data_IF_634383572814
#
_entry.id   IF_634383572814
#
_cell.length_a   1.000
_cell.length_b   1.000
_cell.length_c   1.000
_cell.angle_alpha   90.00
_cell.angle_beta   90.00
_cell.angle_gamma   90.00
#
_symmetry.space_group_name_H-M   'P 1'
#
loop_
_entity.id
_entity.type
_entity.pdbx_description
1 polymer ?
#
# COMPACT_ATOMS: atom_id res chain seq x y z
N UNK A 1 15.55 -55.92 77.06
CA UNK A 1 15.20 -54.72 76.31
C UNK A 1 15.92 -55.33 75.04
N UNK A 2 15.50 -56.26 74.16
CA UNK A 2 15.46 -56.32 72.32
C UNK A 2 14.95 -55.24 71.48
N UNK A 3 16.63 -54.74 70.91
CA UNK A 3 16.26 -53.96 70.29
C UNK A 3 16.29 -54.60 68.74
N UNK A 4 14.81 -54.33 68.03
CA UNK A 4 14.77 -54.50 67.04
C UNK A 4 15.17 -53.46 65.70
N UNK A 5 16.33 -53.77 64.87
CA UNK A 5 16.92 -53.16 64.12
C UNK A 5 16.31 -53.39 62.77
N UNK A 6 14.85 -52.40 62.68
CA UNK A 6 14.39 -53.02 61.17
C UNK A 6 15.27 -52.68 60.21
N UNK A 7 15.49 -53.35 59.61
CA UNK A 7 16.50 -53.68 57.70
C UNK A 7 15.32 -52.88 57.45
N UNK A 8 15.80 -51.50 57.10
CA UNK A 8 15.27 -51.02 55.40
C UNK A 8 15.84 -51.79 54.58
N UNK A 9 14.67 -52.15 53.73
CA UNK A 9 15.36 -52.46 52.36
C UNK A 9 15.18 -51.46 51.31
N UNK A 10 17.09 -51.49 51.00
CA UNK A 10 16.75 -50.48 50.41
C UNK A 10 16.63 -51.13 48.68
N UNK A 11 15.56 -50.84 48.54
CA UNK A 11 15.01 -51.80 46.88
C UNK A 11 15.78 -50.93 46.06
N UNK A 12 16.98 -51.29 45.51
CA UNK A 12 17.56 -51.27 43.93
C UNK A 12 16.41 -51.31 43.04
N UNK A 13 16.82 -50.51 42.18
CA UNK A 13 15.53 -49.99 41.09
C UNK A 13 16.08 -51.31 39.68
N UNK A 14 14.87 -52.06 39.40
CA UNK A 14 15.22 -52.76 38.74
C UNK A 14 16.12 -52.65 37.20
N UNK A 15 16.73 -53.14 36.10
CA UNK A 15 17.02 -52.70 35.12
C UNK A 15 15.86 -52.69 34.12
N UNK A 16 14.69 -53.34 34.06
CA UNK A 16 13.51 -52.75 33.56
C UNK A 16 12.57 -51.46 34.00
N UNK A 17 12.90 -51.05 35.32
CA UNK A 17 12.56 -50.09 35.69
C UNK A 17 13.22 -48.51 35.24
N UNK A 18 14.63 -48.96 34.88
CA UNK A 18 15.11 -47.77 34.11
C UNK A 18 14.91 -47.84 32.98
N UNK A 19 14.91 -48.79 32.15
CA UNK A 19 14.51 -48.71 30.52
C UNK A 19 13.12 -48.56 30.53
N UNK A 20 12.39 -48.77 31.36
CA UNK A 20 10.99 -47.72 31.16
C UNK A 20 10.79 -46.36 31.27
N UNK A 21 11.56 -45.97 32.38
CA UNK A 21 11.94 -44.63 32.57
C UNK A 21 12.35 -43.97 31.70
N UNK A 22 13.47 -44.57 31.06
CA UNK A 22 14.22 -43.88 29.40
C UNK A 22 13.50 -43.94 28.56
N UNK A 23 12.49 -44.73 28.04
CA UNK A 23 11.61 -44.65 27.24
C UNK A 23 10.16 -43.58 27.38
N UNK A 24 10.40 -43.38 28.99
CA UNK A 24 8.98 -42.27 28.94
C UNK A 24 9.96 -40.87 28.51
N UNK A 25 10.95 -40.92 28.83
CA UNK A 25 11.85 -39.72 28.90
C UNK A 25 12.00 -39.18 27.53
N UNK A 26 12.14 -40.36 26.36
CA UNK A 26 12.32 -40.25 25.01
C UNK A 26 10.80 -39.54 24.24
N UNK A 27 9.93 -40.00 25.01
CA UNK A 27 8.94 -39.84 24.45
C UNK A 27 8.77 -37.97 24.79
N UNK A 28 8.74 -38.25 26.18
CA UNK A 28 8.79 -36.79 26.55
C UNK A 28 9.87 -35.86 25.91
N UNK A 29 10.86 -36.20 25.76
CA UNK A 29 11.60 -35.18 24.61
C UNK A 29 11.28 -34.81 23.11
N UNK A 30 10.70 -36.10 22.48
CA UNK A 30 9.81 -36.23 21.55
C UNK A 30 8.99 -35.03 21.08
N UNK A 31 8.08 -35.08 22.28
CA UNK A 31 7.10 -34.12 22.44
C UNK A 31 7.78 -32.66 22.69
N UNK A 32 8.16 -32.37 23.89
CA UNK A 32 8.71 -31.48 24.00
C UNK A 32 9.46 -30.21 22.43
N UNK A 33 10.52 -31.35 21.64
CA UNK A 33 10.97 -30.60 20.79
C UNK A 33 9.53 -30.37 19.42
N UNK A 34 8.72 -31.21 19.15
CA UNK A 34 7.40 -30.57 18.42
C UNK A 34 6.88 -29.25 18.63
N UNK A 35 6.21 -28.85 20.58
CA UNK A 35 5.91 -28.00 20.84
C UNK A 35 6.90 -26.93 20.59
N UNK A 36 8.49 -26.69 20.58
CA UNK A 36 9.21 -25.85 20.93
C UNK A 36 9.21 -25.44 19.20
N UNK A 37 9.06 -26.56 18.29
CA UNK A 37 9.12 -26.26 16.58
C UNK A 37 7.87 -25.62 16.27
N UNK A 38 6.48 -25.54 16.76
CA UNK A 38 5.80 -25.47 16.75
C UNK A 38 5.43 -23.44 17.26
N UNK A 39 5.81 -23.64 18.42
CA UNK A 39 6.36 -22.59 19.08
C UNK A 39 6.95 -21.28 18.42
N UNK A 40 8.11 -22.23 17.77
CA UNK A 40 9.08 -20.88 17.29
C UNK A 40 8.67 -20.57 15.87
N UNK A 41 7.55 -21.46 15.16
CA UNK A 41 6.87 -21.49 13.82
C UNK A 41 6.08 -20.23 14.05
N UNK A 42 4.99 -20.03 15.45
CA UNK A 42 4.30 -19.30 15.76
C UNK A 42 4.93 -17.77 15.97
N UNK A 43 5.91 -17.89 16.95
CA UNK A 43 6.88 -16.78 17.03
C UNK A 43 7.64 -16.19 15.58
N UNK A 44 8.12 -16.80 15.13
CA UNK A 44 8.40 -15.95 13.78
C UNK A 44 7.59 -15.44 13.10
N UNK A 45 6.23 -16.29 13.08
CA UNK A 45 4.74 -15.41 11.93
C UNK A 45 4.17 -14.61 12.45
N UNK A 46 4.11 -14.33 13.91
CA UNK A 46 4.17 -13.13 15.00
C UNK A 46 4.75 -11.90 14.60
N UNK A 47 6.11 -12.46 14.48
CA UNK A 47 7.17 -11.35 14.34
C UNK A 47 6.92 -10.98 12.86
N UNK A 48 6.73 -11.59 11.99
CA UNK A 48 6.67 -11.35 10.71
C UNK A 48 5.33 -10.32 10.24
N UNK A 49 4.64 -10.42 10.97
CA UNK A 49 3.17 -10.29 10.80
C UNK A 49 3.50 -8.49 11.56
N UNK A 50 3.66 -8.66 12.88
CA UNK A 50 3.89 -7.40 13.57
C UNK A 50 4.73 -5.95 12.52
N UNK A 51 5.86 -6.96 11.86
CA UNK A 51 6.78 -5.96 11.30
C UNK A 51 6.01 -5.23 10.12
N UNK A 52 5.64 -6.11 9.52
CA UNK A 52 4.66 -5.73 8.57
C UNK A 52 3.51 -5.29 8.27
N UNK A 53 2.75 -5.14 9.37
CA UNK A 53 1.87 -3.64 9.70
C UNK A 53 2.38 -2.74 10.42
N UNK A 54 3.48 -2.66 10.94
CA UNK A 54 4.49 -1.86 11.03
C UNK A 54 4.48 -0.43 10.23
N UNK A 55 5.03 -1.32 9.05
CA UNK A 55 5.56 -0.49 8.08
C UNK A 55 4.07 -0.14 6.78
N UNK A 56 3.60 -0.98 7.15
CA UNK A 56 1.92 -0.43 6.21
C UNK A 56 1.33 0.49 7.69
N UNK A 57 1.88 0.71 8.47
CA UNK A 57 0.83 2.14 9.24
C UNK A 57 1.85 2.94 8.83
N UNK A 58 3.13 3.17 8.54
CA UNK A 58 3.90 4.33 8.70
C UNK A 58 4.00 4.41 7.17
N UNK A 59 3.58 3.66 6.27
CA UNK A 59 2.96 4.01 4.90
C UNK A 59 2.21 5.02 4.98
N UNK A 60 1.09 4.36 5.43
CA UNK A 60 -0.21 5.07 5.65
C UNK A 60 -0.12 6.57 6.59
N UNK A 61 0.49 6.42 7.44
CA UNK A 61 0.94 7.46 8.01
C UNK A 61 1.43 8.58 7.46
N UNK A 62 2.53 8.42 6.21
CA UNK A 62 2.89 9.27 5.43
C UNK A 62 2.28 9.84 4.68
N UNK A 63 1.20 9.12 3.93
CA UNK A 63 0.29 9.60 2.50
C UNK A 63 -0.75 10.43 3.47
N UNK A 64 -1.02 10.07 4.38
CA UNK A 64 -1.98 10.55 5.67
C UNK A 64 -1.40 12.11 5.73
N UNK A 65 -0.36 12.05 6.01
CA UNK A 65 0.42 13.61 6.51
C UNK A 65 0.35 14.58 5.55
N UNK A 66 1.04 14.02 3.99
CA UNK A 66 0.88 14.63 3.09
C UNK A 66 -0.09 14.41 2.54
N UNK A 67 -1.08 14.25 2.42
CA UNK A 67 -2.85 14.35 2.02
C UNK A 67 -3.48 15.59 2.69
N UNK A 68 -3.36 15.59 4.36
CA UNK A 68 -3.75 16.66 5.34
C UNK A 68 -2.99 18.17 4.65
N UNK A 69 -1.81 18.11 4.02
CA UNK A 69 -1.20 18.83 3.62
C UNK A 69 -1.13 19.23 2.13
N UNK A 70 -2.19 18.52 1.85
CA UNK A 70 -2.44 18.83 0.18
C UNK A 70 -3.13 19.85 -0.12
N UNK A 71 -2.61 20.55 -0.99
CA UNK A 71 -2.87 22.25 -2.11
C UNK A 71 -3.57 21.78 -3.81
N UNK A 72 -4.39 22.64 -3.21
CA UNK A 72 -5.04 22.71 -4.52
C UNK A 72 -5.10 24.17 -5.69
N UNK A 73 -4.17 24.65 -6.52
CA UNK A 73 -4.46 25.81 -7.37
C UNK A 73 -5.19 25.53 -9.00
N UNK A 74 -5.32 26.56 -9.26
CA UNK A 74 -6.18 26.70 -10.27
C UNK A 74 -5.36 25.49 -12.24
N UNK A 75 -4.29 26.03 -11.60
CA UNK A 75 -3.32 24.98 -12.46
C UNK A 75 -2.88 23.25 -12.16
N UNK A 76 -3.05 23.11 -10.77
CA UNK A 76 -2.76 21.46 -10.16
C UNK A 76 -4.08 21.18 -9.62
N UNK A 77 -4.67 19.84 -10.28
CA UNK A 77 -5.63 19.21 -9.30
C UNK A 77 -5.29 18.29 -8.21
N UNK A 78 -5.84 17.90 -7.31
CA UNK A 78 -6.11 16.73 -6.61
C UNK A 78 -6.83 15.54 -7.97
N UNK A 79 -5.90 14.30 -8.10
CA UNK A 79 -6.73 13.18 -9.42
C UNK A 79 -5.93 12.09 -8.77
N UNK A 80 -7.26 11.61 -8.86
CA UNK A 80 -7.41 10.07 -8.35
C UNK A 80 -7.42 9.20 -10.00
N UNK A 81 -7.23 8.24 -10.35
CA UNK A 81 -7.46 7.29 -10.87
C UNK A 81 -7.35 5.87 -10.58
N UNK A 82 -8.82 4.90 -10.98
CA UNK A 82 -8.99 3.57 -10.12
C UNK A 82 -8.83 2.72 -11.55
N UNK A 83 -7.91 1.86 -10.85
CA UNK A 83 -7.13 0.68 -11.42
C UNK A 83 -6.48 0.65 -12.47
N UNK A 84 -5.65 1.57 -12.26
CA UNK A 84 -4.73 2.70 -13.55
C UNK A 84 -3.91 1.55 -14.08
N UNK A 85 -3.50 0.63 -13.44
CA UNK A 85 -2.01 -0.49 -13.52
C UNK A 85 -2.76 -1.49 -14.35
N UNK A 86 -3.86 -1.62 -14.55
CA UNK A 86 -4.85 -2.86 -15.32
C UNK A 86 -4.90 -1.86 -17.25
N UNK A 87 -4.31 -0.86 -16.95
CA UNK A 87 -4.17 -0.15 -18.56
C UNK A 87 -3.31 -0.31 -19.48
N UNK A 88 -2.12 -0.97 -18.43
CA UNK A 88 -0.70 -0.60 -19.48
C UNK A 88 -0.27 -2.22 -19.94
N UNK A 89 -1.09 -3.36 -20.31
CA UNK A 89 -0.84 -3.79 -21.90
C UNK A 89 -1.82 -3.94 -22.89
N UNK A 90 -1.64 -3.28 -23.64
CA UNK A 90 -2.13 -3.35 -24.81
C UNK A 90 -3.65 -3.36 -25.13
N UNK A 91 -3.95 -3.21 -26.66
CA UNK A 91 -4.70 -2.63 -27.72
C UNK A 91 -5.99 -3.04 -27.62
N UNK A 92 -6.03 -4.63 -26.87
CA UNK A 92 -7.64 -4.98 -26.72
C UNK A 92 -7.37 -6.07 -25.06
N UNK A 93 -7.86 -5.44 -24.48
CA UNK A 93 -8.27 -5.99 -22.75
C UNK A 93 -7.61 -5.35 -21.45
N UNK A 94 -7.78 -4.67 -21.13
CA UNK A 94 -7.31 -4.52 -19.86
C UNK A 94 -7.02 -6.18 -18.83
N UNK A 95 -5.55 -5.78 -18.66
CA UNK A 95 -4.79 -6.62 -17.80
C UNK A 95 -5.68 -7.00 -16.82
N UNK A 96 -6.95 -8.18 -16.98
CA UNK A 96 -7.74 -8.73 -15.88
C UNK A 96 -7.06 -9.19 -14.94
N UNK A 97 -5.81 -9.29 -14.60
CA UNK A 97 -5.24 -10.22 -14.27
C UNK A 97 -3.92 -8.97 -12.73
N UNK A 98 -4.70 -8.17 -12.55
CA UNK A 98 -3.89 -7.34 -11.86
C UNK A 98 -4.73 -7.21 -10.63
N UNK A 99 -4.27 -6.62 -9.77
CA UNK A 99 -5.78 -6.62 -7.95
C UNK A 99 -6.49 -5.38 -8.12
N UNK A 100 -6.27 -4.80 -9.30
CA UNK A 100 -6.94 -3.48 -9.51
C UNK A 100 -6.39 -2.02 -8.28
N UNK A 101 -5.09 -1.82 -8.78
CA UNK A 101 -4.80 -0.35 -7.59
C UNK A 101 -5.33 0.72 -8.59
N UNK A 102 -5.27 1.61 -7.52
CA UNK A 102 -5.76 3.04 -7.90
C UNK A 102 -4.36 3.88 -7.78
N UNK A 103 -4.23 4.74 -8.32
CA UNK A 103 -3.03 5.88 -8.27
C UNK A 103 -4.01 7.18 -8.13
N UNK A 104 -3.07 7.80 -7.17
CA UNK A 104 -3.24 9.84 -6.65
C UNK A 104 -2.46 10.43 -7.03
N UNK A 105 -2.95 11.38 -7.52
CA UNK A 105 -1.68 12.35 -7.72
C UNK A 105 -2.11 13.83 -6.75
N UNK A 106 -1.45 14.64 -6.42
CA UNK A 106 -1.91 15.65 -5.69
C UNK A 106 -0.17 16.49 -5.48
N UNK A 107 -0.28 17.76 -5.25
CA UNK A 107 0.58 18.80 -4.45
C UNK A 107 0.45 18.85 -2.79
N UNK A 108 1.51 19.11 -2.61
CA UNK A 108 2.01 19.02 -1.13
C UNK A 108 2.74 19.93 -0.64
N UNK A 109 2.78 20.58 0.78
CA UNK A 109 3.65 21.60 1.31
C UNK A 109 5.33 21.05 1.66
N UNK A 110 5.55 19.92 1.22
CA UNK A 110 6.65 19.42 1.54
C UNK A 110 8.00 19.58 1.56
N UNK A 111 8.15 20.45 0.27
CA UNK A 111 8.93 20.89 -0.08
C UNK A 111 10.56 21.02 0.52
N UNK A 112 11.81 20.99 0.14
CA UNK A 112 12.43 21.53 0.62
C UNK A 112 12.84 23.15 1.07
N UNK A 113 12.25 23.86 1.87
CA UNK A 113 12.76 25.23 2.10
C UNK A 113 13.45 25.91 1.90
N UNK A 114 14.56 25.11 2.26
CA UNK A 114 16.04 26.31 1.52
C UNK A 114 16.23 26.42 0.07
N UNK A 115 15.76 25.78 -0.53
CA UNK A 115 15.90 25.86 -2.22
C UNK A 115 14.91 27.30 -2.32
N UNK A 116 13.47 27.89 -1.69
CA UNK A 116 12.40 28.21 -1.77
C UNK A 116 11.33 27.44 -3.06
N UNK A 117 11.51 26.59 -2.55
CA UNK A 117 10.14 24.94 -3.75
C UNK A 117 9.80 24.94 -2.55
N UNK A 118 8.30 25.34 -2.08
CA UNK A 118 8.03 25.10 -0.64
C UNK A 118 6.72 24.13 -1.50
N UNK A 119 6.34 23.65 -2.64
CA UNK A 119 5.78 23.04 -3.12
C UNK A 119 6.07 21.88 -4.20
N UNK A 120 5.29 20.37 -3.95
CA UNK A 120 5.92 18.73 -4.05
C UNK A 120 4.68 18.79 -5.38
N UNK A 121 4.88 17.88 -6.34
CA UNK A 121 4.19 17.25 -6.84
C UNK A 121 4.33 15.80 -6.27
N UNK A 122 3.50 15.02 -5.31
CA UNK A 122 3.53 13.50 -5.62
C UNK A 122 2.63 12.92 -6.43
N UNK A 123 3.07 11.51 -6.54
CA UNK A 123 2.47 10.33 -6.95
C UNK A 123 2.53 8.97 -6.20
N UNK A 124 1.17 8.64 -5.87
CA UNK A 124 1.68 7.17 -5.04
C UNK A 124 0.94 5.92 -6.04
N UNK A 125 1.62 5.05 -6.63
CA UNK A 125 0.97 4.42 -7.18
C UNK A 125 1.70 2.80 -7.05
N UNK A 126 1.12 2.14 -8.15
CA UNK A 126 1.96 0.64 -7.19
C UNK A 126 2.49 -0.35 -8.49
N UNK A 127 3.82 -0.54 -8.53
CA UNK A 127 4.76 -1.03 -9.33
C UNK A 127 4.70 -2.41 -8.92
N UNK A 128 4.26 -3.09 -10.25
CA UNK A 128 4.99 -4.55 -10.27
C UNK A 128 6.09 -4.82 -10.90
N UNK A 129 6.94 -6.00 -10.11
CA UNK A 129 8.18 -6.30 -10.22
C UNK A 129 8.67 -7.78 -9.55
N UNK A 130 9.28 -8.25 -10.57
CA UNK A 130 9.85 -9.78 -10.40
C UNK A 130 10.23 -9.85 -9.40
N UNK A 131 10.28 -10.73 -8.31
CA UNK A 131 11.41 -11.91 -7.14
C UNK A 131 11.80 -12.42 -7.60
N UNK A 132 13.02 -12.92 -7.97
CA UNK A 132 13.70 -13.93 -8.28
C UNK A 132 14.65 -14.32 -6.62
N UNK A 133 14.15 -15.59 -6.32
CA UNK A 133 14.29 -16.33 -5.21
C UNK A 133 15.26 -17.69 -5.83
N UNK A 134 16.22 -18.25 -5.11
CA UNK A 134 17.08 -19.12 -6.12
C UNK A 134 16.30 -20.51 -6.24
N UNK A 135 14.80 -20.30 -6.37
CA UNK A 135 14.08 -21.19 -6.65
C UNK A 135 13.25 -20.96 -7.90
N UNK A 136 12.41 -19.96 -7.78
CA UNK A 136 11.23 -19.16 -7.85
C UNK A 136 11.11 -18.22 -8.09
N UNK A 137 10.78 -17.74 -9.85
CA UNK A 137 10.49 -16.59 -9.77
C UNK A 137 9.14 -15.69 -9.64
N UNK A 138 9.16 -14.63 -8.90
CA UNK A 138 7.54 -14.52 -8.10
C UNK A 138 6.98 -13.00 -8.90
N UNK A 139 5.58 -12.91 -8.82
CA UNK A 139 4.76 -11.62 -9.28
C UNK A 139 4.51 -10.79 -7.91
N UNK A 140 5.03 -9.75 -7.87
CA UNK A 140 5.32 -8.80 -6.36
C UNK A 140 4.46 -7.55 -6.46
N UNK A 141 3.94 -6.62 -5.85
CA UNK A 141 3.25 -5.46 -6.08
C UNK A 141 3.85 -4.40 -4.69
N UNK A 142 4.58 -3.40 -4.87
CA UNK A 142 5.20 -2.42 -4.44
C UNK A 142 4.27 -1.52 -4.32
N UNK A 143 4.29 -0.29 -3.24
CA UNK A 143 3.77 0.82 -2.95
C UNK A 143 4.79 1.86 -3.27
N UNK A 144 4.84 2.79 -4.29
CA UNK A 144 5.77 3.87 -4.69
C UNK A 144 5.27 5.26 -4.11
N UNK A 145 5.89 5.96 -3.82
CA UNK A 145 5.64 7.66 -4.26
C UNK A 145 6.76 8.16 -4.37
N UNK A 146 6.39 8.57 -6.03
CA UNK A 146 7.28 9.41 -6.62
C UNK A 146 6.86 11.17 -6.62
N UNK A 147 8.34 11.63 -6.12
CA UNK A 147 7.54 12.73 -6.07
C UNK A 147 8.67 14.17 -7.10
N UNK A 148 8.21 15.21 -7.42
CA UNK A 148 8.83 16.13 -8.32
C UNK A 148 9.06 17.52 -7.31
N UNK A 149 9.90 18.11 -7.23
CA UNK A 149 10.32 19.42 -6.78
C UNK A 149 10.19 20.53 -7.82
N UNK A 150 8.75 21.33 -7.94
CA UNK A 150 9.06 22.30 -9.37
C UNK A 150 8.60 23.56 -8.35
N UNK A 151 8.55 24.68 -8.76
CA UNK A 151 8.35 25.98 -8.47
C UNK A 151 6.74 25.99 -9.18
N UNK A 152 5.51 25.10 -8.63
CA UNK A 152 4.35 25.11 -9.54
C UNK A 152 3.65 26.22 -9.07
N UNK A 153 4.15 26.91 -8.02
CA UNK A 153 3.07 28.37 -7.81
C UNK A 153 3.67 29.52 -8.77
N UNK A 154 5.02 29.85 -8.86
CA UNK A 154 5.56 30.73 -9.37
C UNK A 154 5.08 30.75 -11.20
N UNK A 155 4.16 31.68 -11.08
CA UNK A 155 4.04 32.11 -12.63
C UNK A 155 5.02 32.34 -14.13
N UNK A 156 5.79 32.80 -13.61
CA UNK A 156 6.86 33.08 -14.04
C UNK A 156 7.86 31.69 -14.38
N UNK A 157 7.98 30.66 -13.69
CA UNK A 157 8.60 29.50 -13.50
C UNK A 157 8.61 28.78 -14.95
N UNK A 158 9.48 29.22 -15.66
CA UNK A 158 9.73 28.74 -16.94
C UNK A 158 9.41 26.57 -16.78
N UNK A 159 8.73 25.85 -16.49
CA UNK A 159 8.23 24.46 -16.27
C UNK A 159 8.69 24.20 -18.04
N UNK A 160 9.40 23.33 -17.73
CA UNK A 160 10.32 22.59 -18.88
C UNK A 160 9.28 21.74 -19.16
N UNK A 161 8.25 21.85 -19.32
CA UNK A 161 7.27 21.11 -20.10
C UNK A 161 6.29 22.15 -21.08
N UNK A 162 5.85 23.43 -20.76
CA UNK A 162 5.29 24.56 -21.19
C UNK A 162 4.49 24.24 -22.45
N UNK A 163 3.81 23.72 -22.21
CA UNK A 163 2.65 23.83 -23.74
C UNK A 163 2.77 25.12 -23.90
N UNK A 164 2.64 25.16 -25.87
CA UNK A 164 2.82 26.52 -26.72
C UNK A 164 1.43 26.95 -25.82
N UNK A 165 1.38 28.28 -25.88
CA UNK A 165 0.49 29.41 -25.47
C UNK A 165 -0.72 28.67 -26.40
N UNK A 166 -0.98 27.94 -27.37
CA UNK A 166 -1.89 28.08 -27.82
C UNK A 166 -3.11 26.70 -27.76
N UNK A 167 -2.45 26.21 -26.65
CA UNK A 167 -3.61 25.18 -26.29
C UNK A 167 -3.77 25.05 -24.67
N UNK A 168 -4.49 25.88 -24.33
CA UNK A 168 -5.20 26.17 -22.77
C UNK A 168 -5.61 24.65 -21.90
N UNK A 169 -5.86 23.52 -22.58
CA UNK A 169 -6.28 22.27 -21.64
C UNK A 169 -4.74 21.31 -21.90
N UNK A 170 -3.79 21.55 -22.41
CA UNK A 170 -2.67 20.98 -21.72
C UNK A 170 -2.10 21.79 -20.51
N UNK A 171 -2.77 22.96 -20.22
CA UNK A 171 -1.88 23.89 -18.99
C UNK A 171 -2.56 23.45 -17.70
N UNK A 172 -4.16 22.22 -17.65
CA UNK A 172 -3.93 21.85 -16.45
C UNK A 172 -4.00 20.57 -15.96
N UNK A 173 -3.48 19.77 -17.15
CA UNK A 173 -3.44 18.20 -17.11
C UNK A 173 -2.04 18.19 -17.41
N UNK A 174 -0.88 18.66 -17.69
CA UNK A 174 0.42 19.34 -18.05
C UNK A 174 0.83 17.97 -17.22
N UNK A 175 0.79 17.69 -15.99
CA UNK A 175 1.22 16.60 -15.23
C UNK A 175 1.10 15.30 -15.11
N UNK A 176 0.08 14.72 -16.21
CA UNK A 176 -0.43 13.83 -16.64
C UNK A 176 0.50 12.92 -17.59
N UNK A 177 1.13 13.91 -18.63
CA UNK A 177 2.71 13.82 -19.86
C UNK A 177 3.49 13.59 -18.67
N UNK A 178 4.07 14.13 -17.58
CA UNK A 178 5.14 13.50 -16.61
C UNK A 178 5.10 12.00 -16.60
N UNK A 179 5.92 11.01 -16.52
CA UNK A 179 6.20 9.61 -16.74
C UNK A 179 6.48 9.49 -15.18
N UNK A 180 6.09 8.53 -14.32
CA UNK A 180 5.72 8.48 -13.03
C UNK A 180 7.80 7.74 -13.00
N UNK A 181 8.44 7.26 -13.61
CA UNK A 181 9.62 7.14 -13.47
C UNK A 181 10.64 8.28 -13.65
N UNK A 182 10.02 9.50 -14.32
CA UNK A 182 11.46 10.62 -14.32
C UNK A 182 10.76 11.06 -12.60
N UNK A 183 10.22 11.06 -11.61
CA UNK A 183 10.19 11.57 -10.64
C UNK A 183 11.36 11.30 -9.53
N UNK A 184 11.48 11.41 -8.44
CA UNK A 184 12.00 10.63 -7.29
C UNK A 184 11.50 9.41 -6.66
N UNK A 185 12.00 8.13 -7.22
CA UNK A 185 11.25 7.33 -7.12
C UNK A 185 11.38 6.34 -5.98
N UNK A 186 10.40 6.63 -4.37
CA UNK A 186 10.70 5.77 -3.20
C UNK A 186 9.70 4.70 -2.93
N UNK A 187 10.15 3.52 -2.23
CA UNK A 187 9.68 2.50 -2.37
C UNK A 187 9.05 2.38 -0.80
N UNK A 188 7.74 2.21 -0.47
CA UNK A 188 7.56 2.51 1.21
C UNK A 188 7.00 1.40 1.61
N UNK A 189 6.37 0.12 0.45
CA UNK A 189 6.48 -1.02 1.30
C UNK A 189 5.70 -1.91 0.04
N UNK A 190 6.34 -3.18 0.46
CA UNK A 190 5.97 -4.14 -0.25
C UNK A 190 5.05 -4.87 0.28
N UNK A 191 5.41 -5.94 -0.94
CA UNK A 191 3.77 -7.23 -0.84
C UNK A 191 2.69 -6.45 -0.95
N UNK A 192 2.04 -5.65 -1.82
CA UNK A 192 0.64 -4.88 -1.82
C UNK A 192 -0.42 -6.02 -2.38
N UNK A 193 -1.69 -5.76 -2.04
CA UNK A 193 -2.64 -7.09 -2.41
C UNK A 193 -3.50 -5.90 -2.74
N UNK A 194 -3.45 -4.88 -2.38
CA UNK A 194 -4.89 -3.78 -2.37
C UNK A 194 -3.99 -2.62 -2.39
N UNK A 195 -4.55 -1.40 -2.93
CA UNK A 195 -4.84 0.00 -2.74
C UNK A 195 -5.76 0.46 -3.77
N UNK A 196 -6.35 0.68 -2.64
CA UNK A 196 -7.88 1.66 -3.39
C UNK A 196 -7.99 3.14 -2.41
N UNK A 197 -8.66 3.52 -2.87
CA UNK A 197 -8.86 5.55 -2.79
C UNK A 197 -10.10 5.85 -3.29
N UNK A 198 -10.96 5.98 -1.77
CA UNK A 198 -12.09 6.58 -2.54
C UNK A 198 -12.61 8.10 -1.76
N UNK A 199 -13.22 8.91 -2.88
CA UNK A 199 -13.21 10.58 -2.63
C UNK A 199 -14.49 10.67 -2.29
N UNK A 200 -15.06 11.47 -1.48
CA UNK A 200 -16.20 12.11 -1.20
C UNK A 200 -16.23 13.14 -1.37
N UNK A 201 -17.54 13.53 -1.57
CA UNK A 201 -18.35 15.44 -2.08
C UNK A 201 -18.36 15.80 -0.17
N UNK A 202 -18.52 17.17 -0.36
CA UNK A 202 -18.97 17.88 0.84
C UNK A 202 -20.50 16.93 1.57
N UNK A 203 -21.29 17.02 0.01
CA UNK A 203 -22.25 16.20 0.55
C UNK A 203 -22.39 14.57 0.39
N UNK A 204 -21.10 13.94 1.03
CA UNK A 204 -21.48 12.52 1.01
C UNK A 204 -21.34 11.30 0.22
N UNK A 205 -21.58 12.23 -0.94
CA UNK A 205 -21.84 11.46 -2.46
C UNK A 205 -20.26 11.07 -2.86
N UNK A 206 -20.01 9.63 -3.15
CA UNK A 206 -18.53 8.93 -3.57
C UNK A 206 -18.86 10.10 -5.26
N UNK A 207 -17.27 10.46 -5.34
CA UNK A 207 -16.76 11.29 -6.34
C UNK A 207 -16.22 10.39 -7.61
N UNK A 208 -16.79 9.46 -8.41
CA UNK A 208 -16.60 8.72 -9.34
C UNK A 208 -17.34 8.56 -10.69
N UNK A 209 -16.42 9.27 -11.45
CA UNK A 209 -16.95 9.52 -13.08
C UNK A 209 -16.41 8.13 -13.84
N UNK A 210 -17.57 7.49 -14.14
CA UNK A 210 -17.53 5.80 -14.55
C UNK A 210 -17.13 6.25 -16.41
N UNK A 211 -15.90 6.42 -17.03
CA UNK A 211 -15.79 6.68 -18.12
C UNK A 211 -14.90 5.38 -18.32
N UNK A 212 -15.89 4.35 -19.41
CA UNK A 212 -15.40 2.95 -19.79
C UNK A 212 -15.08 1.83 -18.84
N UNK A 213 -15.65 2.36 -17.99
CA UNK A 213 -15.76 1.18 -16.45
C UNK A 213 -14.86 1.60 -15.77
N UNK A 214 -14.20 2.34 -15.84
CA UNK A 214 -12.74 2.85 -15.03
C UNK A 214 -13.26 4.01 -14.34
N UNK A 215 -13.21 4.48 -13.46
CA UNK A 215 -13.33 5.16 -11.82
C UNK A 215 -12.15 6.28 -12.28
N UNK A 216 -12.80 7.43 -12.62
CA UNK A 216 -11.68 8.63 -11.96
C UNK A 216 -11.90 9.86 -11.85
N UNK A 217 -11.33 10.50 -10.92
CA UNK A 217 -11.93 12.15 -10.50
C UNK A 217 -10.65 13.17 -10.51
N UNK A 218 -10.93 14.22 -10.98
CA UNK A 218 -10.14 15.06 -11.27
C UNK A 218 -10.85 16.74 -10.52
N UNK A 219 -10.08 16.90 -9.60
CA UNK A 219 -10.86 18.60 -9.12
C UNK A 219 -10.61 20.03 -10.01
N UNK A 220 -9.63 19.27 -11.24
CA UNK A 220 -9.75 20.90 -12.44
C UNK A 220 -11.14 20.57 -13.23
N UNK A 221 -11.97 19.63 -12.85
CA UNK A 221 -13.40 19.20 -13.46
C UNK A 221 -14.29 19.56 -12.63
N UNK A 222 -15.55 20.66 -13.06
CA UNK A 222 -16.85 21.06 -12.34
C UNK A 222 -17.35 19.11 -12.74
N UNK A 223 -18.14 18.43 -11.43
CA UNK A 223 -18.99 16.88 -11.01
C UNK A 223 -20.39 17.81 -10.82
N UNK A 224 -21.26 16.91 -11.24
CA UNK A 224 -22.63 17.20 -10.48
C UNK A 224 -22.78 16.60 -9.08
N UNK A 225 -23.17 17.53 -8.24
CA UNK A 225 -23.08 17.72 -7.35
C UNK A 225 -21.81 18.53 -6.25
N UNK A 226 -20.54 18.87 -7.03
CA UNK A 226 -19.52 20.01 -6.31
C UNK A 226 -20.40 20.77 -7.00
N UNK A 227 -20.16 22.14 -6.09
CA UNK A 227 -20.36 23.55 -6.68
C UNK A 227 -19.70 24.30 -7.59
N UNK A 228 -17.85 24.04 -7.66
CA UNK A 228 -16.87 24.82 -8.21
C UNK A 228 -16.37 23.67 -8.57
N UNK A 229 -15.23 23.91 -9.72
CA UNK A 229 -13.58 23.08 -9.69
C UNK A 229 -12.82 23.54 -8.96
N UNK A 230 -11.80 23.31 -9.25
CA UNK A 230 -10.22 23.55 -7.74
C UNK A 230 -10.47 23.13 -6.32
N UNK A 231 -11.52 22.49 -6.23
CA UNK A 231 -11.72 22.19 -4.68
C UNK A 231 -11.14 20.70 -4.57
N UNK A 232 -10.62 20.79 -3.23
CA UNK A 232 -10.45 19.41 -2.45
C UNK A 232 -11.10 18.36 -2.21
N UNK A 233 -11.82 17.07 -2.49
CA UNK A 233 -12.28 16.41 -1.88
C UNK A 233 -13.05 16.31 -0.68
N UNK A 234 -13.63 16.36 0.48
CA UNK A 234 -13.87 16.78 1.80
C UNK A 234 -13.44 15.77 2.38
N UNK A 235 -13.64 14.29 2.36
CA UNK A 235 -13.39 13.00 2.75
C UNK A 235 -12.21 11.87 1.35
N UNK A 236 -11.35 11.65 2.19
CA UNK A 236 -10.28 10.63 0.94
C UNK A 236 -10.41 9.49 2.38
N UNK A 237 -10.47 8.53 1.89
CA UNK A 237 -10.68 7.08 2.48
C UNK A 237 -9.82 6.46 1.75
N UNK A 238 -8.65 5.52 2.28
CA UNK A 238 -8.02 4.88 1.72
C UNK A 238 -7.53 3.36 1.95
N UNK A 239 -7.74 2.24 1.59
CA UNK A 239 -7.58 1.05 1.94
C UNK A 239 -6.60 0.38 1.45
N UNK A 240 -5.34 -0.32 2.58
CA UNK A 240 -4.36 -0.77 2.22
C UNK A 240 -4.47 -2.43 2.87
N UNK A 241 -3.76 -3.32 1.93
CA UNK A 241 -3.86 -4.65 1.78
C UNK A 241 -2.71 -5.13 1.67
N UNK A 242 -1.81 -5.44 2.78
CA UNK A 242 -0.46 -6.20 2.53
C UNK A 242 -0.54 -7.69 2.82
N UNK A 243 0.25 -8.52 2.16
CA UNK A 243 0.64 -9.90 2.38
C UNK A 243 2.06 -9.75 3.22
N UNK A 244 1.83 -11.49 3.79
CA UNK A 244 3.24 -11.83 3.78
C UNK A 244 3.99 -12.33 2.75
N UNK A 245 5.47 -11.90 2.80
CA UNK A 245 6.51 -12.22 1.90
C UNK A 245 6.64 -13.88 1.43
N UNK A 246 5.74 -14.53 2.08
CA UNK A 246 5.64 -15.58 1.87
C UNK A 246 4.66 -16.07 1.41
N UNK A 247 3.58 -15.79 1.16
CA UNK A 247 1.93 -15.83 0.58
C UNK A 247 2.46 -14.87 -0.65
N UNK A 248 2.88 -13.93 -1.02
CA UNK A 248 3.64 -13.29 -2.16
C UNK A 248 4.41 -13.90 -2.72
N UNK A 249 5.44 -14.68 -2.17
CA UNK A 249 6.04 -15.82 -2.92
C UNK A 249 5.07 -16.70 -3.30
N UNK A 250 4.52 -17.29 -2.75
CA UNK A 250 3.44 -18.10 -3.35
C UNK A 250 2.87 -18.34 -4.30
N UNK A 251 1.87 -17.12 -4.11
CA UNK A 251 0.86 -16.50 -4.62
C UNK A 251 1.21 -15.73 -6.14
N UNK A 252 2.11 -15.28 -5.74
CA UNK A 252 3.41 -14.51 -6.61
C UNK A 252 4.06 -15.41 -7.73
N UNK A 253 3.70 -16.61 -7.35
CA UNK A 253 4.70 -17.81 -8.45
C UNK A 253 3.40 -18.18 -9.31
N UNK A 254 2.20 -17.86 -8.48
CA UNK A 254 1.34 -18.40 -9.18
C UNK A 254 0.43 -17.45 -10.28
N UNK A 255 0.96 -16.17 -10.37
CA UNK A 255 0.73 -15.18 -11.28
C UNK A 255 1.61 -15.10 -12.22
N UNK A 256 2.61 -15.97 -12.20
CA UNK A 256 3.38 -15.37 -13.47
C UNK A 256 2.96 -16.89 -14.06
N UNK A 257 2.05 -17.19 -14.09
CA UNK A 257 1.39 -18.66 -15.30
C UNK A 257 0.43 -17.51 -16.20
N UNK A 258 0.57 -17.40 -17.17
CA UNK A 258 -0.73 -16.82 -18.61
C UNK A 258 -0.72 -17.87 -19.39
N UNK A 259 -2.39 -17.94 -19.22
CA UNK A 259 -2.77 -18.20 -20.31
C UNK A 259 -4.31 -18.96 -20.54
N UNK A 260 -5.10 -19.52 -21.31
CA UNK A 260 -6.30 -19.65 -21.38
C UNK A 260 -6.84 -20.84 -20.60
N UNK A 261 -6.05 -21.85 -19.95
CA UNK A 261 -6.87 -22.80 -19.22
C UNK A 261 -5.75 -22.78 -17.83
N UNK A 262 -5.69 -21.78 -17.31
CA UNK A 262 -4.74 -20.94 -16.01
C UNK A 262 -5.43 -20.16 -15.13
N UNK A 263 -6.84 -19.69 -15.09
CA UNK A 263 -7.53 -18.81 -14.84
C UNK A 263 -7.54 -19.42 -13.47
N UNK A 264 -7.59 -20.83 -12.92
CA UNK A 264 -7.78 -21.13 -11.78
C UNK A 264 -6.50 -21.33 -10.78
N UNK A 265 -5.44 -21.39 -11.44
CA UNK A 265 -4.13 -21.21 -10.69
C UNK A 265 -3.99 -19.89 -10.51
N UNK A 266 -4.10 -18.70 -11.66
CA UNK A 266 -3.92 -17.46 -10.84
C UNK A 266 -4.90 -17.18 -9.99
N UNK A 267 -5.95 -17.59 -9.55
CA UNK A 267 -7.31 -17.23 -8.32
C UNK A 267 -6.51 -18.08 -7.55
N UNK A 268 -6.06 -19.08 -7.80
CA UNK A 268 -5.85 -19.42 -6.31
C UNK A 268 -4.58 -18.93 -6.43
N UNK A 269 -3.17 -18.19 -6.84
CA UNK A 269 -2.35 -17.38 -6.59
C UNK A 269 -3.00 -16.03 -5.57
N UNK A 270 -4.06 -15.24 -6.03
CA UNK A 270 -4.46 -14.14 -5.58
C UNK A 270 -5.20 -14.38 -4.41
N UNK A 271 -6.01 -15.80 -4.33
CA UNK A 271 -6.94 -15.74 -2.87
C UNK A 271 -5.80 -16.46 -1.49
N UNK A 272 -4.64 -16.85 -2.06
CA UNK A 272 -3.75 -17.27 -1.29
C UNK A 272 -2.98 -15.82 -0.96
N UNK A 273 -2.38 -14.70 -1.50
CA UNK A 273 -2.41 -13.59 -1.16
C UNK A 273 -3.17 -12.49 -0.45
N UNK A 274 -4.85 -12.50 -0.63
CA UNK A 274 -5.83 -12.17 0.16
C UNK A 274 -6.01 -12.54 1.40
N UNK A 275 -6.38 -14.22 1.45
CA UNK A 275 -6.03 -14.65 2.94
C UNK A 275 -5.09 -14.60 3.77
N UNK A 276 -4.09 -14.44 3.49
CA UNK A 276 -3.08 -14.32 4.35
C UNK A 276 -2.67 -12.82 4.90
N UNK A 277 -3.74 -11.86 3.53
CA UNK A 277 -3.11 -10.35 4.17
C UNK A 277 -3.77 -9.63 5.02
N UNK A 278 -3.39 -8.62 5.94
CA UNK A 278 -4.17 -7.72 6.46
C UNK A 278 -4.83 -6.11 5.65
N UNK A 279 -5.84 -5.74 6.33
CA UNK A 279 -6.31 -4.53 5.88
C UNK A 279 -6.22 -3.47 7.08
N UNK A 280 -5.85 -2.22 6.70
CA UNK A 280 -5.31 -0.99 7.24
C UNK A 280 -6.55 0.22 6.08
N UNK A 281 -7.22 0.94 7.40
CA UNK A 281 -7.96 1.84 6.79
C UNK A 281 -7.89 3.01 6.78
N UNK A 282 -7.43 4.28 6.57
CA UNK A 282 -6.94 5.63 7.21
C UNK A 282 -8.30 6.64 6.49
N UNK A 283 -8.72 7.74 7.10
CA UNK A 283 -9.76 8.02 6.68
C UNK A 283 -9.03 9.96 6.81
N UNK A 284 -8.51 10.74 5.77
CA UNK A 284 -8.29 11.92 5.79
C UNK A 284 -9.25 13.46 5.01
N UNK A 285 -9.02 14.01 6.26
CA UNK A 285 -9.67 15.75 5.80
C UNK A 285 -9.01 16.65 5.46
N UNK A 286 -8.75 16.54 4.02
CA UNK A 286 -7.94 17.97 3.32
C UNK A 286 -8.05 19.06 4.31
N UNK A 287 -7.50 19.70 5.05
CA UNK A 287 -7.37 20.84 5.80
C UNK A 287 -7.39 22.18 5.06
N UNK A 288 -6.69 22.40 4.15
CA UNK A 288 -6.68 23.23 3.29
C UNK A 288 -7.32 23.53 2.30
N UNK A 289 -9.26 23.62 2.58
CA UNK A 289 -10.18 23.74 1.17
C UNK A 289 -9.48 25.62 0.81
N UNK A 290 -10.43 25.61 -0.49
CA UNK A 290 -10.36 26.65 -1.44
C UNK A 290 -11.04 28.16 -0.47
N UNK A 291 -11.82 27.80 0.26
CA UNK A 291 -12.00 28.75 1.47
C UNK A 291 -10.85 29.59 1.78
N UNK A 292 -9.41 29.27 2.14
CA UNK A 292 -8.41 29.94 3.00
C UNK A 292 -8.08 30.56 1.75
N UNK A 293 -8.74 30.18 0.52
CA UNK A 293 -7.76 31.67 -0.79
C UNK A 293 -9.21 32.44 -1.30
N UNK A 294 -9.92 31.95 -1.14
CA UNK A 294 -11.14 33.43 -1.05
C UNK A 294 -11.32 34.24 -0.78
N UNK A 295 -10.38 34.47 0.46
CA UNK A 295 -10.50 35.98 0.76
C UNK A 295 -9.30 36.82 1.21
N UNK A 296 -8.16 36.62 0.30
CA UNK A 296 -7.10 37.56 0.64
C UNK A 296 -7.31 39.45 -0.23
N UNK A 297 -8.21 39.25 -0.54
CA UNK A 297 -8.45 40.34 -1.46
C UNK A 297 -9.61 41.95 -1.05
N UNK A 298 -9.83 41.17 0.38
CA UNK A 298 -11.46 42.69 0.94
C UNK A 298 -10.78 43.04 2.37
N UNK A 299 -9.50 42.69 2.53
CA UNK A 299 -8.73 43.61 4.31
C UNK A 299 -7.56 44.42 4.23
N UNK A 300 -7.54 44.77 2.42
CA UNK A 300 -6.17 45.64 2.08
C UNK A 300 -6.72 46.51 0.89
N UNK A 301 -7.79 47.29 1.34
CA UNK A 301 -7.78 48.83 0.65
C UNK A 301 -8.76 49.86 1.59
#
# INVERSE_FOLDING_TARGET
MRSSWTTRKTDAFTLIEVLASMVVLVILMLALTRVFTEATNAFKKGTTTVMRNGAAESALDLIRHELECAVINERLAFYHEADSVDKTTGSWGANPNGFGFDEVWFVTTGGDQDDGRAYQLVCYDVNEYQATNNLVASKRFRLRRSSWNFDVMDKNSKDPLQPSANNPLLYKDWWLTLSVASGNPEVLIDNIVRFDVYLHTQKGVLLQEESGGISSYSSSKTYPGLYDADMHPAAIDIYLQVTSTEAASQGGANLLYVGSSQDDVWRKGRSLMIRDSNVLMTRIFPIMTPGQWSHPAHYWH
#
